data_IF_186478103465
#
_entry.id   IF_186478103465
#
_cell.length_a   1.000
_cell.length_b   1.000
_cell.length_c   1.000
_cell.angle_alpha   90.00
_cell.angle_beta   90.00
_cell.angle_gamma   90.00
#
_symmetry.space_group_name_H-M   'P 1'
#
loop_
_entity.id
_entity.type
_entity.pdbx_description
1 polymer ?
#
# COMPACT_ATOMS: atom_id res chain seq x y z
N UNK A 1 11.63 24.94 -2.67
CA UNK A 1 11.16 24.89 -1.82
C UNK A 1 11.28 23.47 -1.48
N UNK A 2 10.30 22.28 -1.65
CA UNK A 2 10.14 20.99 -1.12
C UNK A 2 11.37 20.48 -1.05
N UNK A 3 12.11 20.28 -2.09
CA UNK A 3 13.63 19.86 -2.66
C UNK A 3 14.86 20.78 -1.70
N UNK A 4 14.58 21.87 -1.37
CA UNK A 4 15.61 22.66 -0.57
C UNK A 4 15.48 22.31 0.81
N UNK A 5 14.18 21.60 1.51
CA UNK A 5 13.98 21.57 2.66
C UNK A 5 14.23 19.83 2.97
N UNK A 6 14.16 19.46 2.09
CA UNK A 6 14.62 17.92 1.50
C UNK A 6 12.85 16.96 2.48
N UNK A 7 12.44 17.57 1.85
CA UNK A 7 10.95 17.14 2.40
C UNK A 7 10.24 16.16 1.07
N UNK A 8 9.57 15.20 1.50
CA UNK A 8 8.73 14.70 0.64
C UNK A 8 7.39 15.43 -0.17
N UNK A 9 7.42 14.88 -1.49
CA UNK A 9 5.95 15.46 -1.75
C UNK A 9 4.51 14.75 -1.33
N UNK A 10 3.95 15.72 -1.49
CA UNK A 10 2.60 15.78 -0.80
C UNK A 10 1.68 14.28 -1.18
N UNK A 11 2.01 14.02 -2.62
CA UNK A 11 1.37 12.54 -3.34
C UNK A 11 1.93 11.95 -2.49
N UNK A 12 3.52 11.53 -1.86
CA UNK A 12 4.39 10.30 -1.50
C UNK A 12 3.88 10.42 0.12
N UNK A 13 3.92 11.22 0.99
CA UNK A 13 3.13 11.57 2.01
C UNK A 13 2.01 10.66 2.11
N UNK A 14 0.91 10.90 0.85
CA UNK A 14 -0.20 10.62 1.29
C UNK A 14 -0.03 8.99 0.75
N UNK A 15 0.35 8.83 0.09
CA UNK A 15 0.30 6.79 -0.39
C UNK A 15 1.18 6.63 0.82
N UNK A 16 2.02 6.98 1.48
CA UNK A 16 2.75 6.46 2.73
C UNK A 16 1.83 6.32 3.90
N UNK A 17 0.97 6.99 3.49
CA UNK A 17 -0.07 7.17 4.93
C UNK A 17 -1.46 6.21 4.29
N UNK A 18 -1.83 6.08 3.64
CA UNK A 18 -2.73 5.09 3.13
C UNK A 18 -2.31 3.74 2.99
N UNK A 19 -1.15 3.41 2.74
CA UNK A 19 -0.48 1.97 3.26
C UNK A 19 -0.28 1.98 4.15
N UNK A 20 0.15 2.94 5.39
CA UNK A 20 0.21 2.19 6.45
C UNK A 20 -1.49 1.73 7.15
N UNK A 21 -2.22 2.71 7.21
CA UNK A 21 -3.62 2.74 7.16
C UNK A 21 -4.08 1.06 6.80
N UNK A 22 -3.44 0.88 6.01
CA UNK A 22 -3.93 -0.65 4.91
C UNK A 22 -2.56 -2.00 6.15
N UNK A 23 -1.57 -1.58 6.33
CA UNK A 23 -1.01 -2.16 6.92
C UNK A 23 -1.49 -2.48 8.43
N UNK A 24 -1.97 -1.48 8.80
CA UNK A 24 -2.46 -1.84 10.10
C UNK A 24 -3.88 -2.87 10.54
N UNK A 25 -4.52 -2.23 9.06
CA UNK A 25 -5.73 -3.08 9.18
C UNK A 25 -5.71 -4.83 8.76
N UNK A 26 -4.24 -4.73 8.06
CA UNK A 26 -4.36 -6.43 8.27
C UNK A 26 -3.42 -7.02 9.17
N UNK A 27 -2.86 -6.49 9.98
CA UNK A 27 -2.10 -6.57 10.95
C UNK A 27 -3.50 -7.05 12.50
N UNK A 28 -4.77 -6.25 12.00
CA UNK A 28 -5.89 -6.17 12.86
C UNK A 28 -6.09 -5.25 13.95
N UNK A 29 -4.90 -4.30 14.05
CA UNK A 29 -4.92 -2.96 15.09
C UNK A 29 -5.99 -1.92 14.44
N UNK A 30 -6.70 -1.96 13.02
CA UNK A 30 -7.85 -0.83 12.95
C UNK A 30 -9.02 -1.88 12.24
N UNK A 31 -10.18 -1.38 12.58
CA UNK A 31 -11.43 -2.34 11.80
C UNK A 31 -11.91 -1.84 10.61
N UNK A 32 -10.89 -2.60 9.70
CA UNK A 32 -11.53 -2.28 8.06
C UNK A 32 -11.86 -3.73 8.20
N UNK A 33 -12.70 -3.63 6.93
CA UNK A 33 -13.65 -4.70 6.45
C UNK A 33 -12.62 -5.47 4.89
N UNK A 34 -11.57 -5.96 6.10
CA UNK A 34 -10.53 -6.72 5.11
C UNK A 34 -10.51 -8.24 4.61
N UNK A 35 -11.89 -8.37 5.10
CA UNK A 35 -12.39 -10.25 4.88
C UNK A 35 -13.16 -9.72 4.14
N UNK A 36 -13.43 -8.61 3.02
CA UNK A 36 -13.85 -8.31 1.75
C UNK A 36 -13.10 -8.25 0.48
N UNK A 37 -11.56 -8.90 1.10
CA UNK A 37 -10.66 -8.58 0.20
C UNK A 37 -9.70 -10.10 -0.20
N UNK A 38 -9.49 -10.66 -1.46
CA UNK A 38 -9.24 -11.87 -1.45
C UNK A 38 -8.09 -12.03 -2.21
N UNK A 39 -7.35 -12.69 -1.03
CA UNK A 39 -5.93 -12.92 -1.59
C UNK A 39 -5.32 -13.59 -2.49
N UNK A 40 -4.23 -13.55 -3.35
CA UNK A 40 -4.12 -14.28 -4.26
C UNK A 40 -3.73 -15.69 -4.16
N UNK A 41 -4.50 -16.47 -4.57
CA UNK A 41 -4.14 -17.51 -4.42
C UNK A 41 -2.76 -18.73 -5.42
N UNK A 42 -2.63 -18.13 -6.36
CA UNK A 42 -1.65 -18.39 -7.07
C UNK A 42 -0.40 -18.10 -7.24
N UNK A 43 0.17 -18.63 -7.01
CA UNK A 43 1.70 -17.52 -6.62
C UNK A 43 1.98 -17.41 -8.31
N UNK A 44 2.97 -16.21 -8.76
CA UNK A 44 3.05 -15.55 -10.10
C UNK A 44 4.22 -14.73 -9.94
N UNK A 45 5.11 -14.39 -11.02
CA UNK A 45 6.25 -13.98 -10.84
C UNK A 45 6.46 -12.61 -10.45
N UNK A 46 5.02 -12.17 -10.57
CA UNK A 46 4.72 -10.91 -10.19
C UNK A 46 3.57 -10.60 -9.06
N UNK A 47 3.30 -11.67 -8.01
CA UNK A 47 2.80 -11.79 -7.12
C UNK A 47 3.53 -12.60 -5.97
N UNK A 48 3.56 -11.43 -4.40
CA UNK A 48 3.58 -12.11 -3.12
C UNK A 48 3.36 -12.26 -2.60
N UNK A 49 3.36 -13.27 -1.51
CA UNK A 49 2.25 -13.75 -0.51
C UNK A 49 1.24 -13.36 -0.07
N UNK A 50 1.28 -11.84 -0.07
CA UNK A 50 0.64 -11.10 0.92
C UNK A 50 -0.41 -10.15 -0.24
N UNK A 51 0.05 -10.52 -1.67
CA UNK A 51 -0.85 -9.72 -2.34
C UNK A 51 -2.42 -10.02 -2.94
N UNK A 52 -2.93 -9.00 -3.06
CA UNK A 52 -4.82 -9.01 -2.91
C UNK A 52 -5.23 -9.05 -4.45
N UNK A 53 -6.03 -9.80 -4.92
CA UNK A 53 -6.90 -10.03 -5.98
C UNK A 53 -6.73 -8.14 -6.37
N UNK A 54 -7.00 -8.22 -7.98
CA UNK A 54 -7.16 -6.44 -8.30
C UNK A 54 -8.73 -6.62 -8.52
N UNK A 55 -9.35 -5.72 -7.76
CA UNK A 55 -10.30 -5.20 -7.51
C UNK A 55 -10.76 -4.39 -9.08
N UNK A 56 -11.79 -5.00 -9.51
CA UNK A 56 -12.33 -4.29 -11.08
C UNK A 56 -13.07 -3.42 -10.27
N UNK A 57 -12.77 -1.89 -11.51
CA UNK A 57 -13.01 -0.79 -11.05
C UNK A 57 -13.47 -0.11 -12.34
N UNK A 58 -14.60 0.28 -12.38
CA UNK A 58 -15.50 0.80 -13.69
C UNK A 58 -16.37 2.28 -13.55
N UNK A 59 -15.86 2.96 -12.70
CA UNK A 59 -16.11 4.66 -11.91
C UNK A 59 -15.16 4.96 -11.50
N UNK A 60 -14.50 6.03 -11.71
CA UNK A 60 -13.89 6.72 -11.30
C UNK A 60 -13.45 7.04 -9.83
N UNK A 61 -14.75 7.82 -9.16
CA UNK A 61 -14.86 7.78 -7.88
C UNK A 61 -15.12 6.36 -7.14
N UNK A 62 -14.95 5.57 -7.67
CA UNK A 62 -14.87 3.62 -6.69
C UNK A 62 -13.71 3.88 -6.97
N UNK A 63 -12.76 3.77 -8.16
CA UNK A 63 -11.15 3.79 -8.63
C UNK A 63 -10.53 4.37 -7.50
N UNK A 64 -10.63 5.50 -7.39
CA UNK A 64 -10.00 6.72 -6.32
C UNK A 64 -10.11 5.92 -4.95
N UNK A 65 -11.20 5.60 -4.73
CA UNK A 65 -11.72 5.57 -3.20
C UNK A 65 -10.50 4.29 -2.37
N UNK A 66 -10.63 4.20 -1.70
CA UNK A 66 -9.51 3.66 -0.24
C UNK A 66 -9.35 2.26 -0.76
N UNK A 67 -10.23 1.36 -1.14
CA UNK A 67 -9.57 -0.16 -1.18
C UNK A 67 -8.89 -0.23 -2.43
N UNK A 68 -9.36 0.36 -3.90
CA UNK A 68 -9.17 -0.22 -5.00
C UNK A 68 -7.45 0.51 -5.34
N UNK A 69 -7.53 1.79 -4.78
CA UNK A 69 -6.03 2.26 -5.31
C UNK A 69 -5.11 1.98 -3.78
N UNK A 70 -5.54 1.48 -2.86
CA UNK A 70 -4.64 1.08 -2.07
C UNK A 70 -3.95 -0.58 -2.49
N UNK A 71 -4.87 -1.05 -2.71
CA UNK A 71 -4.71 -2.49 -2.94
C UNK A 71 -3.76 -2.45 -4.53
N UNK A 72 -4.12 -1.43 -5.24
CA UNK A 72 -2.99 -1.01 -6.69
C UNK A 72 -1.71 -1.16 -5.94
N UNK A 73 -1.68 -0.08 -5.14
CA UNK A 73 -0.32 0.19 -4.89
C UNK A 73 0.61 -0.49 -3.80
N UNK A 74 -0.06 -1.59 -2.80
CA UNK A 74 0.21 -2.45 -2.14
C UNK A 74 0.93 -3.69 -2.73
N UNK A 75 -0.17 -3.93 -3.74
CA UNK A 75 0.66 -4.98 -4.67
C UNK A 75 2.16 -4.88 -5.20
N UNK A 76 2.21 -3.50 -5.68
CA UNK A 76 3.41 -2.88 -5.84
C UNK A 76 4.63 -3.36 -4.97
N UNK A 77 4.72 -3.27 -3.66
CA UNK A 77 5.20 -3.22 -2.61
C UNK A 77 5.92 -4.76 -2.54
N UNK A 78 7.20 -4.82 -2.53
CA UNK A 78 8.14 -6.21 -2.12
C UNK A 78 7.49 -6.95 -1.31
N UNK A 79 7.97 -8.13 -1.48
CA UNK A 79 7.16 -8.45 0.19
C UNK A 79 8.05 -8.18 1.09
N UNK A 80 9.58 -8.23 1.32
CA UNK A 80 10.04 -7.77 2.47
C UNK A 80 9.93 -6.84 3.66
N UNK A 81 8.61 -6.04 2.33
CA UNK A 81 8.44 -5.01 2.89
C UNK A 81 6.96 -5.20 3.78
N UNK A 82 5.96 -6.01 3.13
CA UNK A 82 4.75 -6.25 3.17
C UNK A 82 4.52 -7.24 4.52
N UNK A 83 5.65 -7.81 4.67
CA UNK A 83 6.21 -8.69 5.90
C UNK A 83 6.93 -7.82 7.30
N UNK A 84 7.06 -7.09 7.42
CA UNK A 84 6.92 -6.52 8.04
C UNK A 84 6.02 -5.90 9.13
N UNK A 85 6.42 -6.04 10.62
CA UNK A 85 5.23 -6.24 11.52
C UNK A 85 5.09 -4.73 12.14
N UNK A 86 6.64 -4.36 12.79
CA UNK A 86 6.32 -2.81 12.63
C UNK A 86 6.04 -1.57 11.82
N UNK A 87 5.16 -0.72 12.31
CA UNK A 87 4.55 0.57 11.32
C UNK A 87 5.42 1.12 11.40
N UNK A 88 6.62 1.25 12.26
CA UNK A 88 7.38 2.53 12.02
C UNK A 88 8.36 1.76 10.81
N UNK A 89 9.01 0.85 10.74
CA UNK A 89 10.15 0.23 10.14
C UNK A 89 9.13 -0.09 8.38
N UNK A 90 7.78 -0.47 8.64
CA UNK A 90 6.71 -0.29 7.56
C UNK A 90 6.94 0.97 6.66
N UNK A 91 6.83 2.61 7.27
CA UNK A 91 6.71 3.36 6.62
C UNK A 91 7.82 3.77 6.10
N UNK A 92 8.85 3.75 6.60
CA UNK A 92 10.24 3.79 6.54
C UNK A 92 10.88 3.16 5.00
N UNK A 93 10.82 2.07 5.05
CA UNK A 93 11.01 0.98 4.02
C UNK A 93 10.11 1.69 2.70
N UNK A 94 8.66 1.50 3.36
CA UNK A 94 7.64 2.25 1.77
C UNK A 94 8.22 3.48 1.36
N UNK A 95 8.26 4.62 2.15
CA UNK A 95 8.41 5.79 2.11
C UNK A 95 9.95 5.68 1.11
N UNK A 96 10.91 5.13 1.33
CA UNK A 96 11.98 4.91 0.58
C UNK A 96 12.18 4.44 -0.70
N UNK A 97 11.04 3.24 -0.88
CA UNK A 97 10.77 2.80 -2.49
C UNK A 97 10.20 3.97 -3.42
N UNK A 98 8.81 4.65 -2.40
CA UNK A 98 8.12 5.56 -3.28
C UNK A 98 8.93 7.25 -3.71
N UNK A 99 10.11 7.12 -3.06
CA UNK A 99 11.45 8.19 -3.14
C UNK A 99 12.36 7.90 -4.81
N UNK A 100 12.13 6.59 -5.00
CA UNK A 100 12.83 6.21 -6.13
C UNK A 100 12.05 6.64 -7.50
N UNK A 101 10.58 6.67 -6.82
CA UNK A 101 9.45 6.90 -8.30
C UNK A 101 9.11 7.97 -8.69
N UNK A 102 9.80 9.24 -7.73
CA UNK A 102 9.20 10.31 -8.24
C UNK A 102 10.51 11.48 -8.46
#
# INVERSE_FOLDING_TARGET
>A
MLKDLGWDSLKVRRTVNRLAIFHKARLGLLALPMNNLQPVRRPSRHHHSNSILHIPTNKDCYKYSFFPRTVRDWNLLPQNITDLEDLKQFKSAALRILRRDD
#
